data_IF_525558927918
#
_entry.id   IF_525558927918
#
_cell.length_a   1.000
_cell.length_b   1.000
_cell.length_c   1.000
_cell.angle_alpha   90.00
_cell.angle_beta   90.00
_cell.angle_gamma   90.00
#
_symmetry.space_group_name_H-M   'P 1'
#
loop_
_entity.id
_entity.type
_entity.pdbx_description
1 polymer ?
#
# COMPACT_ATOMS: atom_id res chain seq x y z
N UNK A 1 -71.93 18.25 -8.42
CA UNK A 1 -70.95 17.75 -8.88
C UNK A 1 -69.08 18.59 -8.35
N UNK A 2 -68.64 17.90 -7.23
CA UNK A 2 -67.58 18.23 -6.66
C UNK A 2 -66.57 17.41 -7.18
N UNK A 3 -65.60 18.14 -7.75
CA UNK A 3 -64.15 17.51 -8.43
C UNK A 3 -63.44 17.93 -7.03
N UNK A 4 -62.85 16.78 -6.66
CA UNK A 4 -61.73 16.39 -5.40
C UNK A 4 -60.09 16.76 -6.17
N UNK A 5 -59.72 17.94 -5.94
CA UNK A 5 -58.26 17.99 -6.84
C UNK A 5 -57.55 16.79 -5.57
N UNK A 6 -56.51 16.06 -6.12
CA UNK A 6 -55.58 15.01 -5.01
C UNK A 6 -54.01 16.57 -5.12
N UNK A 7 -54.01 16.74 -4.14
CA UNK A 7 -52.51 17.03 -4.38
C UNK A 7 -51.78 16.12 -3.66
N UNK A 8 -50.78 15.54 -4.70
CA UNK A 8 -49.50 15.39 -4.27
C UNK A 8 -48.73 15.58 -3.32
N UNK A 9 -48.17 14.72 -2.35
CA UNK A 9 -46.96 14.94 -1.75
C UNK A 9 -45.83 15.81 -2.35
N UNK A 10 -45.16 17.07 -1.91
CA UNK A 10 -43.92 17.84 -2.54
C UNK A 10 -42.76 16.94 -1.71
N UNK A 11 -41.87 16.14 -2.73
CA UNK A 11 -41.16 15.67 -2.64
C UNK A 11 -39.85 17.08 -2.03
N UNK A 12 -39.96 16.93 -0.73
CA UNK A 12 -38.80 17.58 -0.40
C UNK A 12 -37.30 17.04 -0.04
N UNK A 13 -36.61 17.22 -1.32
CA UNK A 13 -35.35 17.40 -1.45
C UNK A 13 -34.44 17.81 -0.60
N UNK A 14 -34.13 17.03 0.49
CA UNK A 14 -32.91 17.47 1.10
C UNK A 14 -31.78 16.96 0.37
N UNK A 15 -31.73 19.01 0.73
CA UNK A 15 -30.12 19.82 -0.26
C UNK A 15 -28.87 18.70 1.36
N UNK A 16 -28.72 17.54 1.42
CA UNK A 16 -27.28 17.35 2.21
C UNK A 16 -26.21 18.50 1.53
N UNK A 17 -26.05 19.15 2.18
CA UNK A 17 -24.54 19.97 2.23
C UNK A 17 -23.49 19.16 2.57
N UNK A 18 -22.79 18.48 1.59
CA UNK A 18 -21.82 17.83 1.67
C UNK A 18 -20.84 18.54 2.65
N UNK A 19 -20.76 18.70 4.05
CA UNK A 19 -19.17 19.66 4.54
C UNK A 19 -18.12 18.63 3.58
N UNK A 20 -17.42 19.75 2.84
CA UNK A 20 -16.10 19.17 2.86
C UNK A 20 -15.34 18.88 3.61
N UNK A 21 -14.84 17.06 4.11
CA UNK A 21 -14.50 16.91 5.02
C UNK A 21 -12.79 16.80 5.35
N UNK A 22 -12.23 18.06 4.22
CA UNK A 22 -10.70 17.96 4.67
C UNK A 22 -10.77 18.77 6.11
N UNK A 23 -9.67 18.41 7.23
CA UNK A 23 -10.14 19.67 7.89
C UNK A 23 -9.34 21.19 7.86
N UNK A 24 -9.86 22.17 7.97
CA UNK A 24 -9.62 23.22 7.64
C UNK A 24 -8.19 23.66 8.34
N UNK A 25 -7.46 22.81 8.61
CA UNK A 25 -6.52 23.13 9.58
C UNK A 25 -5.28 22.88 8.99
N UNK A 26 -5.10 21.76 7.77
CA UNK A 26 -4.16 21.19 7.53
C UNK A 26 -3.31 22.18 6.35
N UNK A 27 -2.45 22.77 6.92
CA UNK A 27 -1.82 23.45 5.84
C UNK A 27 -1.22 22.33 4.52
N UNK A 28 -1.11 22.29 3.64
CA UNK A 28 -0.34 21.35 2.34
C UNK A 28 1.23 21.86 2.24
N UNK A 29 1.79 20.80 1.91
CA UNK A 29 3.06 20.97 2.28
C UNK A 29 3.61 22.21 0.98
N UNK A 30 2.50 22.05 -0.38
CA UNK A 30 2.69 22.86 -1.35
C UNK A 30 1.80 24.41 -0.96
N UNK A 31 2.65 25.56 -1.23
CA UNK A 31 2.23 26.95 -1.29
C UNK A 31 0.92 26.93 -2.24
N UNK A 32 -0.38 27.69 -1.77
CA UNK A 32 -1.62 27.55 -2.94
C UNK A 32 -1.46 28.00 -4.45
N UNK A 33 -0.26 29.18 -4.42
CA UNK A 33 0.12 29.23 -6.03
C UNK A 33 1.13 28.24 -6.47
N UNK A 34 1.25 26.96 -5.70
CA UNK A 34 2.20 25.92 -6.63
C UNK A 34 1.69 25.01 -7.00
N UNK A 35 0.01 24.73 -7.08
CA UNK A 35 -0.53 24.14 -7.75
C UNK A 35 -2.03 24.86 -8.42
N UNK A 36 -2.34 24.72 -9.51
CA UNK A 36 -3.56 25.10 -10.33
C UNK A 36 -4.79 25.09 -9.61
N UNK A 37 -6.28 25.74 -9.56
CA UNK A 37 -7.03 25.58 -8.84
C UNK A 37 -7.90 24.40 -8.65
N UNK A 38 -7.89 24.00 -9.99
CA UNK A 38 -8.11 22.32 -10.49
C UNK A 38 -7.79 21.48 -9.57
N UNK A 39 -6.35 21.40 -9.74
CA UNK A 39 -5.31 20.10 -8.80
C UNK A 39 -6.23 20.68 -7.55
N UNK A 40 -5.81 21.33 -6.58
CA UNK A 40 -6.31 21.63 -5.47
C UNK A 40 -7.64 21.52 -5.04
N UNK A 41 -8.98 21.87 -6.20
CA UNK A 41 -9.90 21.15 -5.99
C UNK A 41 -10.28 19.61 -6.14
N UNK A 42 -9.57 18.65 -6.93
CA UNK A 42 -9.32 17.47 -6.71
C UNK A 42 -8.70 16.68 -5.06
N UNK A 43 -7.85 17.70 -4.56
CA UNK A 43 -7.03 17.12 -3.53
C UNK A 43 -8.14 17.05 -2.31
N UNK A 44 -8.78 18.20 -2.41
CA UNK A 44 -9.73 18.43 -1.46
C UNK A 44 -10.89 18.48 -1.29
N UNK A 45 -11.55 17.64 -2.35
CA UNK A 45 -13.09 17.36 -2.35
C UNK A 45 -13.38 16.05 -1.58
N UNK A 46 -14.04 15.09 -0.99
CA UNK A 46 -14.61 14.23 -0.37
C UNK A 46 -14.24 12.97 -1.21
N UNK A 47 -13.58 12.90 -2.40
CA UNK A 47 -13.54 11.79 -3.10
C UNK A 47 -11.96 10.99 -3.15
N UNK A 48 -11.54 9.81 -3.19
CA UNK A 48 -10.45 9.29 -3.44
C UNK A 48 -9.93 8.77 -4.73
N UNK A 49 -9.23 9.04 -5.34
CA UNK A 49 -9.04 8.35 -6.67
C UNK A 49 -7.81 7.73 -6.51
N UNK A 50 -7.15 6.31 -7.69
CA UNK A 50 -5.86 6.01 -7.36
C UNK A 50 -4.71 6.85 -7.66
N UNK A 51 -4.80 7.75 -8.38
CA UNK A 51 -4.01 8.37 -9.29
C UNK A 51 -3.59 9.67 -8.62
N UNK A 52 -4.32 10.23 -7.24
CA UNK A 52 -4.17 11.54 -6.22
C UNK A 52 -3.86 10.85 -5.40
N UNK A 53 -2.78 9.43 -4.83
CA UNK A 53 -2.95 9.35 -4.00
C UNK A 53 -1.36 9.28 -3.51
N UNK A 54 -0.48 9.77 -4.23
CA UNK A 54 0.94 10.49 -4.20
C UNK A 54 1.09 11.81 -3.75
N UNK A 55 0.30 12.52 -4.49
CA UNK A 55 0.01 14.11 -4.51
C UNK A 55 -0.70 14.28 -2.69
N UNK A 56 -1.88 13.44 -2.75
CA UNK A 56 -2.18 13.32 -1.23
C UNK A 56 -1.22 13.21 -0.30
N UNK A 57 -0.41 12.05 -0.09
CA UNK A 57 0.26 11.50 0.24
C UNK A 57 1.51 12.74 0.32
N UNK A 58 1.80 13.19 -0.16
CA UNK A 58 2.68 14.71 0.05
C UNK A 58 2.15 16.03 0.29
N UNK A 59 0.93 16.31 0.18
CA UNK A 59 0.32 17.30 0.82
C UNK A 59 0.02 17.25 2.39
N UNK A 60 -0.65 15.73 2.80
CA UNK A 60 -1.31 15.40 3.69
C UNK A 60 -1.07 14.49 4.70
N UNK A 61 0.46 13.82 4.31
CA UNK A 61 0.60 13.10 5.69
C UNK A 61 1.43 14.01 6.34
N UNK A 62 1.15 13.42 7.71
CA UNK A 62 1.45 14.08 8.45
C UNK A 62 2.79 13.49 8.77
N UNK A 63 3.84 12.51 8.56
CA UNK A 63 5.13 12.20 8.28
C UNK A 63 5.90 13.01 7.26
N UNK A 64 5.26 13.05 5.96
CA UNK A 64 5.74 13.81 4.72
C UNK A 64 6.02 15.30 5.24
N UNK A 65 4.85 15.87 6.20
CA UNK A 65 4.79 17.24 6.31
C UNK A 65 5.87 17.24 7.57
N UNK A 66 6.49 17.02 8.89
CA UNK A 66 6.84 17.08 9.09
C UNK A 66 8.40 16.80 8.77
N UNK A 67 8.97 16.46 8.04
CA UNK A 67 10.00 16.03 6.81
C UNK A 67 10.10 17.06 6.37
N UNK A 68 9.41 17.87 5.55
CA UNK A 68 9.37 19.06 5.32
C UNK A 68 9.49 19.87 5.81
N UNK A 69 8.85 19.94 7.11
CA UNK A 69 9.01 20.82 8.29
C UNK A 69 10.87 21.04 8.38
N UNK A 70 11.12 19.70 8.64
CA UNK A 70 12.79 19.53 9.18
C UNK A 70 13.84 20.05 8.07
N UNK A 71 13.61 19.72 7.01
CA UNK A 71 14.21 20.27 5.68
C UNK A 71 14.26 21.96 5.85
N UNK A 72 12.87 22.54 5.99
CA UNK A 72 12.95 23.44 5.90
C UNK A 72 14.03 24.41 6.93
N UNK A 73 13.80 23.79 8.38
CA UNK A 73 14.26 24.26 9.54
C UNK A 73 16.05 24.49 9.09
N UNK A 74 16.29 23.15 8.64
CA UNK A 74 17.67 22.80 8.53
C UNK A 74 18.12 23.99 7.34
N UNK A 75 17.40 24.09 5.89
CA UNK A 75 17.62 25.04 5.02
C UNK A 75 17.75 26.61 5.70
N UNK A 76 16.88 27.05 6.90
CA UNK A 76 16.90 28.30 7.52
C UNK A 76 18.11 28.07 8.36
N UNK A 77 18.69 27.84 9.26
CA UNK A 77 19.72 27.44 9.80
C UNK A 77 20.76 27.49 9.31
N UNK A 78 21.08 26.58 7.93
CA UNK A 78 22.29 26.81 7.23
C UNK A 78 22.12 27.66 5.65
N UNK A 79 21.36 28.15 6.03
CA UNK A 79 20.98 29.34 4.31
C UNK A 79 20.80 28.36 2.97
N UNK A 80 20.57 27.05 3.11
CA UNK A 80 20.70 26.45 2.07
C UNK A 80 22.12 25.89 1.50
N UNK A 81 22.82 25.99 2.36
CA UNK A 81 24.38 25.58 2.13
C UNK A 81 24.48 24.28 2.41
N UNK A 82 25.01 23.23 1.17
CA UNK A 82 25.27 22.01 1.52
C UNK A 82 26.50 21.56 2.59
N UNK A 83 27.32 22.74 3.00
CA UNK A 83 28.65 22.33 3.20
C UNK A 83 28.84 23.28 4.63
N UNK A 84 27.84 23.93 5.32
CA UNK A 84 28.31 24.69 6.50
C UNK A 84 28.57 23.70 7.91
N UNK A 85 27.01 23.36 8.07
CA UNK A 85 27.19 22.43 9.26
C UNK A 85 27.65 21.04 8.87
N UNK A 86 27.96 20.33 7.74
CA UNK A 86 28.59 18.82 7.74
C UNK A 86 29.96 19.38 7.79
N UNK A 87 30.47 20.85 7.64
CA UNK A 87 32.23 20.69 7.64
C UNK A 87 32.07 21.13 9.13
N UNK A 88 31.20 22.06 9.81
CA UNK A 88 31.76 22.10 11.15
C UNK A 88 31.45 20.73 11.93
N UNK A 89 30.45 20.22 12.08
CA UNK A 89 30.27 19.01 12.99
C UNK A 89 31.34 17.72 12.57
N UNK A 90 31.64 17.46 11.28
CA UNK A 90 31.83 16.38 11.18
C UNK A 90 33.49 16.74 11.52
N UNK A 91 33.94 18.02 11.30
CA UNK A 91 35.50 18.57 11.69
C UNK A 91 35.26 18.36 13.28
N UNK A 92 34.55 19.01 14.00
CA UNK A 92 34.81 18.50 15.83
C UNK A 92 34.71 17.39 15.72
N UNK A 93 34.42 16.47 14.93
CA UNK A 93 34.39 14.64 15.74
C UNK A 93 35.64 14.23 15.17
N UNK A 94 36.20 14.82 13.76
CA UNK A 94 37.16 14.72 13.70
C UNK A 94 38.30 14.79 13.77
N UNK A 95 38.77 16.02 14.77
CA UNK A 95 39.57 16.37 15.69
C UNK A 95 39.37 15.77 17.33
N UNK A 96 38.26 15.86 17.64
CA UNK A 96 38.52 14.59 18.41
C UNK A 96 38.77 13.16 18.45
N UNK A 97 38.72 12.67 17.06
CA UNK A 97 39.36 11.35 17.09
C UNK A 97 40.61 11.66 16.57
N UNK A 98 41.27 12.49 16.09
CA UNK A 98 42.49 12.56 15.94
C UNK A 98 43.04 13.17 17.09
N UNK A 99 42.52 13.72 17.94
CA UNK A 99 43.09 13.67 19.80
C UNK A 99 43.24 12.27 20.29
N UNK A 100 42.38 11.96 20.07
CA UNK A 100 42.34 10.70 21.09
C UNK A 100 43.20 9.37 20.36
N UNK A 101 43.92 9.33 18.69
CA UNK A 101 44.58 8.75 17.99
C UNK A 101 45.68 8.94 18.71
N UNK A 102 45.92 10.34 19.10
CA UNK A 102 47.19 11.00 19.54
C UNK A 102 47.70 10.62 20.93
N UNK A 103 46.58 10.55 21.76
CA UNK A 103 46.80 9.94 22.97
C UNK A 103 46.77 8.16 22.89
N UNK A 104 46.13 7.43 22.19
CA UNK A 104 46.73 6.26 21.95
C UNK A 104 48.17 5.83 21.66
N UNK A 105 48.62 6.42 20.53
CA UNK A 105 50.33 6.65 20.05
C UNK A 105 51.22 6.75 21.34
N UNK A 106 50.62 8.18 22.14
CA UNK A 106 51.16 8.10 23.30
C UNK A 106 51.41 7.59 24.46
N UNK A 107 50.25 6.87 24.55
CA UNK A 107 49.91 5.91 26.16
C UNK A 107 51.08 5.18 26.29
N UNK A 108 51.46 5.20 27.94
CA UNK A 108 52.51 4.41 28.62
C UNK A 108 52.04 3.46 29.07
N UNK A 109 50.45 3.12 29.40
CA UNK A 109 49.98 1.66 29.81
C UNK A 109 48.60 1.24 28.56
N UNK A 110 48.50 0.04 29.19
CA UNK A 110 47.38 -0.48 28.16
C UNK A 110 45.96 -0.59 28.77
N UNK A 111 45.64 0.40 29.76
CA UNK A 111 44.67 0.69 30.08
C UNK A 111 44.34 1.97 29.11
N UNK A 112 45.08 2.85 29.32
CA UNK A 112 45.10 4.14 28.60
C UNK A 112 45.06 4.34 27.23
N UNK A 113 45.57 3.21 26.95
CA UNK A 113 45.68 2.75 24.91
C UNK A 113 44.19 2.64 24.84
N UNK A 114 43.49 1.28 25.31
CA UNK A 114 42.29 0.94 25.30
C UNK A 114 41.40 1.84 25.34
N UNK A 115 41.49 2.70 25.95
CA UNK A 115 40.57 3.69 26.71
C UNK A 115 40.24 4.67 25.30
N UNK A 116 41.33 5.42 24.95
CA UNK A 116 41.95 6.12 23.62
C UNK A 116 41.53 5.79 22.56
N UNK A 117 41.69 4.39 22.21
CA UNK A 117 41.36 3.50 20.95
C UNK A 117 39.92 3.87 20.67
N UNK A 118 39.25 3.71 21.91
CA UNK A 118 37.56 3.28 21.94
C UNK A 118 37.25 4.70 21.60
N UNK A 119 37.62 5.76 21.98
CA UNK A 119 37.41 7.05 22.09
C UNK A 119 37.07 7.62 20.64
N UNK A 120 38.29 7.43 19.88
CA UNK A 120 39.00 7.17 18.47
C UNK A 120 38.01 6.77 17.60
N UNK A 121 37.67 5.60 17.75
CA UNK A 121 36.93 5.00 17.33
C UNK A 121 35.11 5.55 16.92
N UNK A 122 35.02 5.68 18.48
CA UNK A 122 33.71 6.61 18.87
C UNK A 122 33.32 7.86 17.96
N UNK A 123 34.38 8.56 17.97
CA UNK A 123 34.43 9.65 17.32
C UNK A 123 34.60 9.24 15.82
N UNK A 124 34.92 8.52 15.17
CA UNK A 124 35.22 8.17 13.87
C UNK A 124 33.54 7.99 13.44
N UNK A 125 33.05 7.43 13.93
CA UNK A 125 31.71 6.72 13.62
C UNK A 125 30.59 8.28 14.14
N UNK A 126 30.91 9.16 15.10
CA UNK A 126 30.01 9.50 15.18
C UNK A 126 30.46 10.69 14.30
N UNK A 127 31.56 11.39 13.67
CA UNK A 127 31.84 11.62 12.52
C UNK A 127 30.74 11.21 11.11
N UNK A 128 30.90 9.98 11.21
CA UNK A 128 30.55 9.23 10.21
C UNK A 128 28.48 9.47 9.81
N UNK A 129 28.57 9.21 11.41
CA UNK A 129 27.07 9.59 11.85
C UNK A 129 26.24 10.77 11.09
N UNK A 130 27.10 11.69 11.19
CA UNK A 130 27.09 13.11 10.89
C UNK A 130 26.89 13.68 9.52
N UNK A 131 28.09 13.03 8.99
CA UNK A 131 27.99 12.67 7.48
C UNK A 131 26.56 12.95 6.45
N UNK A 132 25.63 12.32 7.17
CA UNK A 132 24.33 11.79 6.29
C UNK A 132 23.44 13.32 7.03
N UNK A 133 23.36 13.38 8.73
CA UNK A 133 22.51 14.36 9.30
C UNK A 133 22.86 15.72 9.18
N UNK A 134 23.97 15.79 8.32
CA UNK A 134 24.26 17.20 8.19
C UNK A 134 24.16 17.38 6.62
N UNK A 135 24.07 16.60 5.97
CA UNK A 135 24.28 16.63 4.12
C UNK A 135 22.52 16.49 4.01
N UNK A 136 22.38 18.09 3.47
CA UNK A 136 20.85 18.32 2.85
C UNK A 136 20.63 16.97 1.81
N UNK A 137 21.65 17.28 0.57
CA UNK A 137 21.06 16.13 -0.27
C UNK A 137 20.26 14.48 -0.03
N UNK A 138 21.16 14.11 0.69
CA UNK A 138 20.88 12.83 1.84
C UNK A 138 20.32 12.64 2.61
N UNK A 139 19.59 13.93 3.53
CA UNK A 139 18.27 14.07 4.15
C UNK A 139 17.47 14.15 3.40
N UNK A 140 17.27 14.92 2.30
CA UNK A 140 16.13 15.07 0.93
C UNK A 140 15.97 13.95 0.14
N UNK A 141 16.50 13.59 0.29
CA UNK A 141 16.67 11.27 -0.30
C UNK A 141 15.86 10.70 0.62
N UNK A 142 16.36 10.55 1.81
CA UNK A 142 15.84 9.87 2.93
C UNK A 142 14.26 10.04 3.05
N UNK A 143 13.44 11.63 3.13
CA UNK A 143 12.66 12.02 3.46
C UNK A 143 11.65 11.45 1.64
N UNK A 144 11.98 11.85 0.47
CA UNK A 144 11.52 11.47 -0.78
C UNK A 144 11.52 9.55 -0.70
N UNK A 145 12.82 9.40 0.16
CA UNK A 145 12.31 7.33 -0.17
C UNK A 145 10.86 7.47 1.14
N UNK A 146 10.92 8.20 2.40
CA UNK A 146 9.65 7.81 3.50
C UNK A 146 8.45 8.50 2.41
N UNK A 147 8.52 9.47 1.76
CA UNK A 147 7.12 9.80 1.02
C UNK A 147 6.74 8.89 0.16
N UNK A 148 7.74 8.24 -0.98
CA UNK A 148 7.63 7.69 -1.84
C UNK A 148 6.82 6.25 -1.27
N UNK A 149 7.24 5.39 -0.15
CA UNK A 149 7.29 4.13 0.77
C UNK A 149 6.17 4.20 1.09
N UNK A 150 5.47 5.70 1.51
CA UNK A 150 4.23 5.93 2.07
C UNK A 150 3.23 5.72 1.22
N UNK A 151 3.57 6.19 -0.06
CA UNK A 151 2.05 6.32 -1.20
C UNK A 151 2.62 5.37 -1.70
N UNK A 152 3.54 4.54 -1.86
CA UNK A 152 3.23 2.60 -2.47
C UNK A 152 2.47 1.78 -1.39
N UNK A 153 2.83 1.90 -0.02
CA UNK A 153 1.57 1.48 1.22
C UNK A 153 0.13 1.66 0.77
N UNK A 154 -0.46 2.83 1.06
CA UNK A 154 -1.61 3.49 0.77
C UNK A 154 -1.97 2.88 -0.81
N UNK A 155 -1.37 3.27 -1.64
CA UNK A 155 -1.86 2.01 -2.97
C UNK A 155 -2.12 0.57 -2.98
N UNK A 156 -1.04 -0.04 -2.24
CA UNK A 156 -1.11 -1.27 -1.71
C UNK A 156 -2.35 -1.55 -0.96
N UNK A 157 -2.86 -0.70 0.49
CA UNK A 157 -3.45 -0.54 0.74
C UNK A 157 -5.28 -0.35 0.29
N UNK A 158 -5.19 0.49 -0.71
CA UNK A 158 -6.36 0.90 -1.44
C UNK A 158 -6.81 -0.51 -2.31
N UNK A 159 -5.89 -1.10 -2.70
CA UNK A 159 -5.55 -2.58 -3.60
C UNK A 159 -6.75 -3.62 -2.77
N UNK A 160 -6.04 -3.88 -1.29
CA UNK A 160 -6.27 -4.77 -0.39
C UNK A 160 -7.83 -4.49 0.20
N UNK A 161 -8.10 -3.09 -0.28
CA UNK A 161 -9.63 -2.20 0.80
C UNK A 161 -10.57 -3.27 -0.80
N UNK A 162 -10.36 -3.43 -1.70
CA UNK A 162 -10.98 -3.76 -2.99
C UNK A 162 -11.26 -5.38 -2.95
N UNK A 163 -10.04 -6.05 -2.76
CA UNK A 163 -10.34 -7.49 -2.87
C UNK A 163 -10.94 -7.95 -1.96
N UNK A 164 -10.59 -7.10 -0.40
CA UNK A 164 -11.48 -7.35 0.82
C UNK A 164 -12.81 -7.41 0.12
N UNK A 165 -13.77 -6.30 -0.49
CA UNK A 165 -15.00 -5.87 -1.03
C UNK A 165 -15.41 -6.89 -1.71
N UNK A 166 -14.36 -7.40 -2.66
CA UNK A 166 -14.69 -8.50 -4.29
C UNK A 166 -15.17 -9.86 -2.81
N UNK A 167 -14.09 -10.51 -2.14
CA UNK A 167 -14.23 -11.16 -0.81
C UNK A 167 -15.65 -11.61 0.09
N UNK A 168 -15.99 -10.24 0.28
CA UNK A 168 -17.25 -10.36 0.71
C UNK A 168 -18.45 -10.62 0.13
N UNK A 169 -18.53 -9.99 -1.05
CA UNK A 169 -19.59 -10.34 -2.33
C UNK A 169 -19.42 -11.92 -2.26
N UNK A 170 -18.17 -12.87 -2.33
CA UNK A 170 -18.43 -13.94 -2.50
C UNK A 170 -18.94 -14.49 -0.46
N UNK A 171 -18.51 -14.04 0.02
CA UNK A 171 -19.01 -14.85 1.49
C UNK A 171 -20.75 -14.71 1.61
N UNK A 172 -21.33 -13.54 1.26
CA UNK A 172 -22.30 -13.06 1.54
C UNK A 172 -23.42 -13.48 -0.01
N UNK A 173 -22.90 -14.39 -0.86
CA UNK A 173 -23.76 -14.91 -1.25
C UNK A 173 -23.43 -16.43 -1.00
N UNK A 174 -22.35 -17.19 -0.19
CA UNK A 174 -22.51 -18.35 0.43
C UNK A 174 -23.31 -18.46 1.39
N UNK A 175 -23.31 -17.19 2.47
CA UNK A 175 -24.81 -17.26 3.17
C UNK A 175 -25.42 -17.31 2.91
N UNK A 176 -26.25 -16.86 1.55
CA UNK A 176 -27.35 -16.96 1.06
C UNK A 176 -27.60 -18.44 0.50
N UNK A 177 -26.59 -19.18 0.14
CA UNK A 177 -26.73 -20.17 -0.14
C UNK A 177 -26.71 -21.67 1.25
N UNK A 178 -26.18 -21.08 2.30
CA UNK A 178 -25.85 -21.71 3.46
C UNK A 178 -27.51 -21.69 4.23
N UNK A 179 -27.88 -20.61 4.05
CA UNK A 179 -29.54 -20.39 4.70
C UNK A 179 -30.63 -21.12 3.55
N UNK A 180 -30.27 -20.94 2.29
CA UNK A 180 -31.32 -22.22 1.94
C UNK A 180 -30.94 -23.34 2.48
N UNK A 181 -29.98 -23.88 2.46
CA UNK A 181 -29.96 -25.46 2.92
C UNK A 181 -30.25 -25.55 3.84
N UNK A 182 -30.33 -24.54 5.31
CA UNK A 182 -30.79 -24.70 6.48
C UNK A 182 -32.08 -24.97 6.29
N UNK A 183 -32.71 -24.55 5.84
CA UNK A 183 -34.43 -24.30 4.95
C UNK A 183 -35.10 -25.83 4.44
N UNK A 184 -33.94 -26.05 3.27
CA UNK A 184 -33.85 -27.28 2.65
C UNK A 184 -33.73 -28.62 3.70
N UNK A 185 -32.90 -28.54 4.98
CA UNK A 185 -32.96 -29.79 6.15
C UNK A 185 -34.18 -30.08 6.61
N UNK A 186 -34.44 -28.61 6.98
CA UNK A 186 -35.69 -28.34 8.08
C UNK A 186 -37.21 -29.45 7.26
N UNK A 187 -36.46 -28.77 5.61
CA UNK A 187 -38.06 -29.52 4.89
C UNK A 187 -38.05 -30.61 5.27
N UNK A 188 -36.70 -31.42 4.78
CA UNK A 188 -36.30 -33.39 4.73
C UNK A 188 -36.63 -33.80 6.09
N UNK A 189 -35.83 -32.83 7.25
CA UNK A 189 -36.68 -33.39 8.63
C UNK A 189 -37.98 -33.74 8.72
N UNK A 190 -39.22 -32.34 8.35
CA UNK A 190 -40.39 -32.39 8.77
C UNK A 190 -40.99 -33.72 7.77
N UNK A 191 -40.04 -34.10 6.87
CA UNK A 191 -40.73 -35.29 6.07
C UNK A 191 -40.07 -36.88 6.41
N UNK A 192 -39.25 -36.91 7.61
CA UNK A 192 -38.49 -37.88 7.88
C UNK A 192 -37.26 -38.59 6.94
N UNK A 193 -36.62 -36.79 6.02
CA UNK A 193 -36.03 -37.87 4.96
C UNK A 193 -34.49 -37.01 5.49
N UNK A 194 -34.62 -36.49 7.04
CA UNK A 194 -33.08 -35.83 7.38
C UNK A 194 -33.04 -35.73 9.16
N UNK A 195 -32.07 -36.47 9.90
CA UNK A 195 -31.94 -35.78 11.05
C UNK A 195 -31.83 -34.53 11.64
N UNK A 196 -32.33 -34.60 13.13
CA UNK A 196 -32.04 -33.10 13.64
C UNK A 196 -30.74 -32.56 13.84
N UNK A 197 -29.81 -33.99 13.44
CA UNK A 197 -27.95 -33.49 13.71
C UNK A 197 -27.91 -32.78 12.45
N UNK A 198 -28.67 -33.29 11.05
CA UNK A 198 -28.59 -32.63 9.67
C UNK A 198 -28.85 -30.95 10.11
N UNK A 199 -29.85 -30.76 10.42
CA UNK A 199 -30.17 -29.27 10.41
C UNK A 199 -29.50 -28.68 11.29
N UNK A 200 -29.02 -29.19 12.58
CA UNK A 200 -28.14 -28.71 13.56
C UNK A 200 -26.83 -28.23 12.97
N UNK A 201 -26.06 -29.26 12.17
CA UNK A 201 -25.13 -29.15 11.12
C UNK A 201 -24.91 -27.87 10.51
N UNK A 202 -26.21 -27.75 9.66
CA UNK A 202 -26.47 -26.65 8.45
C UNK A 202 -26.81 -25.07 9.36
N UNK A 203 -27.28 -25.36 10.52
CA UNK A 203 -27.21 -24.25 11.06
C UNK A 203 -26.22 -23.53 11.53
N UNK A 204 -25.50 -24.31 12.60
CA UNK A 204 -23.92 -24.38 12.54
C UNK A 204 -23.03 -23.67 11.32
N UNK A 205 -23.13 -24.36 10.09
CA UNK A 205 -22.11 -23.91 8.73
C UNK A 205 -23.00 -22.32 8.58
N UNK A 206 -24.32 -21.73 8.48
CA UNK A 206 -24.57 -20.84 8.29
C UNK A 206 -24.41 -19.81 9.35
N UNK A 207 -24.31 -20.10 10.42
CA UNK A 207 -23.55 -19.59 12.25
C UNK A 207 -22.01 -18.82 11.55
N UNK A 208 -21.58 -19.96 11.03
CA UNK A 208 -19.71 -19.83 10.56
C UNK A 208 -19.85 -18.67 9.99
N UNK A 209 -20.53 -18.65 8.64
CA UNK A 209 -20.39 -18.38 7.66
C UNK A 209 -20.87 -16.35 7.97
N UNK A 210 -21.40 -16.53 8.56
CA UNK A 210 -22.44 -14.84 9.34
C UNK A 210 -21.03 -14.51 10.05
N UNK A 211 -20.13 -14.70 10.86
CA UNK A 211 -19.46 -14.68 11.67
C UNK A 211 -18.10 -14.22 10.35
N UNK A 212 -17.91 -15.19 9.54
CA UNK A 212 -17.17 -14.70 8.26
C UNK A 212 -16.70 -13.42 8.02
N UNK A 213 -18.04 -12.97 8.05
CA UNK A 213 -18.80 -11.87 7.26
C UNK A 213 -18.95 -10.42 7.89
N UNK A 214 -18.89 -10.72 9.59
CA UNK A 214 -18.80 -10.11 10.64
C UNK A 214 -17.07 -9.69 10.42
N UNK A 215 -16.42 -10.36 10.51
CA UNK A 215 -14.79 -10.45 10.75
C UNK A 215 -14.25 -9.85 9.51
N UNK A 216 -14.87 -10.21 7.98
CA UNK A 216 -14.53 -9.49 6.72
C UNK A 216 -14.93 -8.15 6.79
N UNK A 217 -15.72 -7.64 7.52
CA UNK A 217 -16.39 -6.10 7.19
C UNK A 217 -15.48 -5.23 8.07
N UNK A 218 -15.25 -5.89 9.47
CA UNK A 218 -14.41 -5.09 10.34
C UNK A 218 -12.92 -4.86 9.75
N UNK A 219 -12.55 -6.11 9.19
CA UNK A 219 -10.85 -5.29 8.19
C UNK A 219 -11.31 -4.50 6.94
N UNK A 220 -12.59 -4.80 6.15
CA UNK A 220 -12.84 -3.73 5.52
C UNK A 220 -12.48 -2.30 5.85
N UNK A 221 -13.11 -2.17 7.41
CA UNK A 221 -13.51 -0.79 7.75
C UNK A 221 -12.24 -0.05 8.82
N UNK A 222 -10.78 -1.15 8.89
CA UNK A 222 -10.06 -1.50 9.60
C UNK A 222 -9.61 -0.32 8.44
N UNK A 223 -8.97 -1.39 6.97
CA UNK A 223 -8.47 -0.95 6.20
C UNK A 223 -8.84 0.51 5.45
N UNK A 224 -9.76 0.50 5.52
CA UNK A 224 -10.32 1.96 5.15
C UNK A 224 -9.64 2.93 6.22
N UNK A 225 -10.20 2.92 6.89
CA UNK A 225 -9.68 3.83 8.51
C UNK A 225 -8.27 4.17 8.15
N UNK A 226 -7.02 3.26 8.25
CA UNK A 226 -6.28 3.10 7.92
C UNK A 226 -5.34 3.52 6.54
N UNK A 227 -5.98 3.46 5.48
CA UNK A 227 -5.73 4.14 4.19
C UNK A 227 -6.09 5.36 4.17
N UNK A 228 -7.69 5.75 4.59
CA UNK A 228 -7.72 7.51 4.79
C UNK A 228 -6.62 8.13 5.39
N UNK A 229 -6.14 7.76 6.67
CA UNK A 229 -5.56 8.51 7.42
C UNK A 229 -4.02 8.80 6.88
N UNK A 230 -3.91 7.99 6.47
CA UNK A 230 -2.50 8.01 5.99
C UNK A 230 -2.25 8.75 4.62
N UNK A 231 -3.90 9.11 4.27
CA UNK A 231 -3.81 10.22 3.40
C UNK A 231 -4.25 11.52 3.79
N UNK A 232 -4.43 11.46 4.98
CA UNK A 232 -4.44 13.15 5.66
C UNK A 232 -5.88 13.47 6.14
N UNK A 233 -6.95 12.63 5.93
CA UNK A 233 -8.27 12.53 6.14
C UNK A 233 -8.61 12.28 7.95
N UNK A 234 -9.37 12.45 8.88
CA UNK A 234 -8.98 12.00 9.91
C UNK A 234 -10.03 10.65 10.33
N UNK A 235 -9.76 10.10 11.58
CA UNK A 235 -10.63 8.68 11.81
C UNK A 235 -11.75 8.98 11.75
N UNK A 236 -12.71 8.43 10.98
CA UNK A 236 -14.18 8.41 10.80
C UNK A 236 -14.85 9.36 9.84
N UNK A 237 -13.66 10.19 9.25
CA UNK A 237 -14.29 10.51 7.80
C UNK A 237 -14.29 9.49 6.94
N UNK A 238 -16.03 10.07 5.89
CA UNK A 238 -16.38 8.85 4.79
C UNK A 238 -15.92 9.37 3.64
N UNK A 239 -14.68 9.57 3.31
CA UNK A 239 -14.36 9.90 1.52
C UNK A 239 -15.28 8.94 0.65
N UNK A 240 -15.36 9.18 -0.42
CA UNK A 240 -15.85 8.21 -1.60
C UNK A 240 -14.37 7.62 -2.19
N UNK A 241 -14.51 6.26 -1.97
CA UNK A 241 -13.29 5.75 -2.36
C UNK A 241 -13.54 4.92 -3.47
N UNK A 242 -13.31 5.35 -5.32
CA UNK A 242 -13.38 5.51 -6.28
C UNK A 242 -12.73 4.00 -6.70
N UNK A 243 -13.06 3.20 -7.85
CA UNK A 243 -12.39 1.97 -8.25
C UNK A 243 -10.82 2.03 -8.56
N UNK A 244 -10.33 1.07 -8.36
CA UNK A 244 -9.46 1.17 -8.97
C UNK A 244 -9.13 1.49 -10.86
N UNK A 245 -8.45 2.07 -11.47
CA UNK A 245 -8.34 1.61 -12.94
C UNK A 245 -7.90 0.32 -13.38
N UNK A 246 -8.27 0.20 -14.43
CA UNK A 246 -8.52 -1.20 -14.89
C UNK A 246 -6.32 -1.39 -15.19
N UNK A 247 -6.34 -2.59 -15.23
CA UNK A 247 -5.20 -3.16 -15.83
C UNK A 247 -4.69 -3.07 -17.33
N UNK A 248 -3.42 -1.60 -17.66
CA UNK A 248 -3.15 -1.59 -19.10
C UNK A 248 -2.41 -2.77 -19.15
N UNK A 249 -2.41 -3.83 -19.87
CA UNK A 249 -1.92 -4.88 -20.67
C UNK A 249 -0.71 -4.62 -21.19
N UNK A 250 -0.79 -3.24 -22.15
CA UNK A 250 0.01 -2.63 -22.70
C UNK A 250 1.52 -2.78 -22.02
N UNK A 251 1.29 -1.98 -20.67
CA UNK A 251 2.45 -2.22 -19.88
C UNK A 251 3.17 -3.18 -19.43
N UNK A 252 2.97 -4.64 -19.55
CA UNK A 252 3.99 -6.04 -19.48
C UNK A 252 4.55 -6.01 -20.41
N UNK A 253 3.90 -5.82 -21.61
CA UNK A 253 4.18 -5.81 -22.76
C UNK A 253 5.76 -5.17 -22.96
N UNK A 254 5.43 -3.62 -22.39
CA UNK A 254 6.50 -2.81 -22.37
C UNK A 254 7.77 -2.76 -21.82
N UNK A 255 7.55 -4.07 -20.60
CA UNK A 255 8.27 -4.53 -19.50
C UNK A 255 9.75 -4.80 -20.27
N UNK A 256 11.18 -4.51 -19.95
CA UNK A 256 12.46 -5.21 -20.18
C UNK A 256 13.01 -4.67 -19.17
N UNK A 257 13.59 -6.49 -18.18
CA UNK A 257 14.18 -6.51 -17.30
C UNK A 257 15.71 -5.63 -17.12
N UNK A 258 16.21 -5.61 -18.30
CA UNK A 258 17.76 -5.12 -18.88
C UNK A 258 17.75 -3.69 -18.55
N UNK A 259 16.85 -3.07 -19.21
CA UNK A 259 16.45 -1.21 -19.22
C UNK A 259 16.16 -1.35 -18.15
N UNK A 260 15.23 -2.13 -17.32
CA UNK A 260 14.62 -1.59 -15.99
C UNK A 260 15.05 -1.43 -14.92
N UNK A 261 16.43 -2.85 -15.02
CA UNK A 261 17.30 -2.94 -13.79
C UNK A 261 18.63 -1.73 -14.03
N UNK A 262 18.78 -1.12 -15.09
CA UNK A 262 19.38 0.03 -15.45
C UNK A 262 19.25 1.37 -14.95
N UNK A 263 17.55 1.13 -14.98
CA UNK A 263 16.65 2.45 -14.47
C UNK A 263 16.42 2.60 -13.09
N UNK A 264 16.10 1.39 -12.80
CA UNK A 264 16.19 1.14 -10.94
C UNK A 264 17.19 1.35 -10.47
N UNK A 265 18.84 0.88 -11.21
CA UNK A 265 19.66 1.75 -10.41
C UNK A 265 19.93 2.55 -10.70
N UNK A 266 19.76 3.35 -11.21
CA UNK A 266 19.95 5.01 -11.31
C UNK A 266 18.87 5.77 -10.40
N UNK A 267 17.84 5.14 -10.19
CA UNK A 267 16.78 5.90 -9.12
C UNK A 267 17.03 5.30 -7.36
N UNK A 268 17.28 4.12 -7.60
CA UNK A 268 17.19 3.35 -6.25
C UNK A 268 17.84 3.92 -5.27
N UNK A 269 17.10 4.78 -4.60
CA UNK A 269 16.62 6.03 -3.06
C UNK A 269 18.25 5.34 -2.25
N UNK A 270 18.18 3.78 -1.67
CA UNK A 270 19.23 3.12 -0.58
C UNK A 270 20.75 3.26 -1.31
N UNK A 271 20.70 2.73 -2.99
CA UNK A 271 21.76 2.77 -3.44
C UNK A 271 22.48 4.65 -3.87
N UNK A 272 21.56 5.46 -3.64
CA UNK A 272 22.21 6.62 -3.96
C UNK A 272 22.38 7.26 -2.26
N UNK A 273 22.30 6.53 -1.36
CA UNK A 273 22.67 7.05 0.45
C UNK A 273 23.66 6.32 0.52
N UNK A 274 23.43 5.38 -0.26
CA UNK A 274 25.15 4.76 0.34
C UNK A 274 26.63 4.64 -0.51
N UNK A 275 26.14 5.08 -1.78
CA UNK A 275 27.00 6.37 -2.74
C UNK A 275 27.13 7.18 -2.42
N UNK A 276 26.50 8.61 -1.13
CA UNK A 276 26.78 9.34 -0.54
C UNK A 276 27.56 9.05 0.78
N UNK A 277 27.50 8.26 1.00
CA UNK A 277 28.09 7.63 2.19
C UNK A 277 29.63 7.23 2.12
N UNK A 278 29.59 6.84 0.80
CA UNK A 278 31.16 6.40 0.17
C UNK A 278 31.99 7.69 0.18
N UNK A 279 31.09 8.60 -0.75
CA UNK A 279 31.91 9.87 -1.40
C UNK A 279 32.29 10.81 -0.52
N UNK A 280 31.75 10.61 0.94
CA UNK A 280 32.00 11.37 2.16
C UNK A 280 32.75 10.47 3.34
N UNK A 281 33.03 9.32 3.29
CA UNK A 281 33.82 8.99 3.93
C UNK A 281 35.28 8.69 3.91
N UNK A 282 35.96 9.29 4.81
CA UNK A 282 37.25 9.87 5.17
C UNK A 282 38.44 8.91 5.68
N UNK A 283 37.76 7.29 6.17
CA UNK A 283 38.52 6.48 6.08
C UNK A 283 38.85 5.37 5.21
N UNK A 284 39.71 4.80 4.97
CA UNK A 284 40.05 4.00 3.93
C UNK A 284 38.84 2.89 4.26
N UNK A 285 38.78 2.02 5.89
CA UNK A 285 38.14 0.86 5.62
C UNK A 285 36.87 1.32 5.04
N UNK A 286 36.32 2.53 5.90
CA UNK A 286 34.97 2.85 5.66
C UNK A 286 34.52 3.00 4.17
N UNK A 287 35.68 3.05 3.40
CA UNK A 287 35.27 3.33 1.76
C UNK A 287 35.04 1.99 1.52
N UNK A 288 36.17 1.31 1.80
CA UNK A 288 35.63 -0.64 1.70
C UNK A 288 34.29 -0.61 1.64
N UNK A 289 33.79 -0.64 3.03
CA UNK A 289 32.60 -1.05 3.59
C UNK A 289 31.64 -0.50 2.86
N UNK A 290 31.40 0.62 2.54
CA UNK A 290 30.69 1.52 1.66
C UNK A 290 30.77 0.94 -0.14
N UNK A 291 31.74 0.98 -0.29
CA UNK A 291 31.80 0.30 -1.66
C UNK A 291 31.50 -0.97 -2.12
N UNK A 292 30.82 -2.11 -0.92
CA UNK A 292 30.80 -3.14 -1.28
C UNK A 292 29.23 -3.28 -0.64
N UNK A 293 29.10 -2.20 0.18
CA UNK A 293 27.63 -1.89 0.21
C UNK A 293 26.92 -1.59 -1.89
N UNK A 294 27.43 -0.64 -1.69
CA UNK A 294 27.10 -0.36 -3.02
C UNK A 294 27.48 -1.36 -4.31
N UNK A 295 27.90 -2.17 -4.42
CA UNK A 295 28.19 -3.68 -5.43
C UNK A 295 26.95 -3.94 -4.87
N UNK A 296 27.01 -4.44 -3.78
CA UNK A 296 25.81 -5.47 -3.35
C UNK A 296 24.58 -5.11 -3.78
N UNK A 297 24.26 -3.85 -3.55
CA UNK A 297 22.95 -2.96 -3.62
C UNK A 297 22.51 -3.16 -5.15
N UNK A 298 23.48 -2.79 -6.21
CA UNK A 298 23.64 -2.57 -7.42
C UNK A 298 22.77 -4.88 -7.98
N UNK A 299 23.41 -5.92 -6.96
CA UNK A 299 22.99 -6.70 -7.30
C UNK A 299 21.85 -7.33 -6.89
N UNK A 300 21.35 -6.71 -5.16
CA UNK A 300 20.00 -6.74 -4.83
C UNK A 300 19.09 -6.22 -5.60
N UNK A 301 19.02 -5.06 -6.17
CA UNK A 301 18.05 -4.50 -7.54
C UNK A 301 18.17 -5.09 -8.85
N UNK A 302 19.02 -5.67 -9.23
CA UNK A 302 18.83 -6.68 -10.63
C UNK A 302 17.62 -7.62 -9.75
N UNK A 303 18.44 -8.38 -8.80
CA UNK A 303 17.29 -9.35 -7.95
C UNK A 303 15.81 -8.93 -8.20
N UNK A 304 15.74 -7.75 -7.23
CA UNK A 304 14.03 -6.98 -7.08
C UNK A 304 13.52 -7.23 -8.32
N UNK A 305 13.85 -6.32 -9.45
CA UNK A 305 13.79 -6.16 -11.10
C UNK A 305 13.32 -7.17 -11.63
N UNK A 306 14.24 -8.41 -11.12
CA UNK A 306 14.04 -9.93 -11.96
C UNK A 306 12.49 -10.28 -11.43
N UNK A 307 12.87 -10.44 -9.99
CA UNK A 307 11.78 -10.85 -8.86
C UNK A 307 10.47 -10.20 -9.17
N UNK A 308 10.65 -8.99 -9.47
CA UNK A 308 9.27 -8.36 -10.02
C UNK A 308 8.36 -8.42 -10.83
N UNK A 309 9.53 -9.01 -12.29
CA UNK A 309 8.85 -9.31 -13.51
C UNK A 309 7.87 -10.53 -13.87
N UNK A 310 8.51 -11.52 -12.47
CA UNK A 310 8.64 -12.81 -12.46
C UNK A 310 7.11 -13.23 -11.87
N UNK A 311 6.90 -11.73 -10.60
CA UNK A 311 5.59 -11.65 -9.81
C UNK A 311 4.53 -10.97 -10.94
N UNK A 312 4.96 -10.78 -11.52
CA UNK A 312 3.84 -9.62 -12.61
C UNK A 312 3.27 -10.97 -14.03
N UNK A 313 4.34 -11.72 -14.00
CA UNK A 313 4.08 -13.05 -15.00
C UNK A 313 3.00 -14.29 -14.41
N UNK A 314 3.62 -14.50 -13.23
CA UNK A 314 2.82 -15.02 -12.20
C UNK A 314 1.14 -14.18 -11.95
N UNK A 315 0.61 -13.45 -11.72
CA UNK A 315 0.02 -12.75 -11.36
C UNK A 315 -0.91 -12.57 -12.55
N UNK A 316 -0.35 -12.72 -13.71
CA UNK A 316 -1.17 -12.81 -15.28
C UNK A 316 -1.52 -14.04 -15.48
N UNK A 317 -0.72 -14.61 -15.34
CA UNK A 317 -1.23 -16.43 -15.59
C UNK A 317 -2.03 -16.84 -14.23
N UNK A 318 -2.74 -16.20 -13.41
CA UNK A 318 -3.59 -16.56 -12.21
C UNK A 318 -4.43 -15.77 -12.64
N UNK A 319 -4.52 -14.46 -13.20
CA UNK A 319 -5.72 -13.98 -13.63
C UNK A 319 -6.07 -14.73 -14.88
N UNK A 320 -5.59 -14.94 -15.77
CA UNK A 320 -5.70 -15.47 -17.02
C UNK A 320 -6.77 -17.02 -17.15
N UNK A 321 -5.65 -17.81 -15.68
CA UNK A 321 -6.73 -19.04 -15.04
C UNK A 321 -8.51 -18.55 -14.68
N UNK A 322 -7.90 -17.43 -14.12
CA UNK A 322 -9.65 -17.08 -13.20
C UNK A 322 -10.52 -17.37 -14.38
N UNK A 323 -9.74 -16.23 -15.23
CA UNK A 323 -10.84 -15.85 -16.16
C UNK A 323 -11.33 -17.33 -17.20
N UNK A 324 -10.71 -18.04 -17.62
CA UNK A 324 -11.10 -19.54 -17.95
C UNK A 324 -12.22 -20.22 -16.75
N UNK A 325 -11.87 -19.90 -15.62
CA UNK A 325 -12.79 -20.51 -14.43
C UNK A 325 -13.87 -19.82 -14.65
N UNK A 326 -14.25 -18.80 -14.56
CA UNK A 326 -15.66 -17.58 -14.83
C UNK A 326 -16.66 -18.90 -16.28
N UNK A 327 -15.22 -18.66 -17.20
CA UNK A 327 -16.10 -19.24 -18.70
C UNK A 327 -16.41 -20.91 -18.18
N UNK A 328 -16.03 -21.46 -17.51
CA UNK A 328 -16.53 -23.05 -16.71
C UNK A 328 -17.56 -22.84 -16.15
N UNK A 329 -17.04 -22.00 -15.21
CA UNK A 329 -18.42 -22.01 -14.02
C UNK A 329 -19.65 -21.41 -14.67
N UNK A 330 -19.65 -20.51 -15.79
CA UNK A 330 -20.86 -19.77 -16.11
C UNK A 330 -21.55 -20.84 -16.95
N UNK A 331 -20.34 -21.86 -18.10
CA UNK A 331 -21.72 -23.16 -18.57
C UNK A 331 -21.87 -23.69 -17.40
N UNK A 332 -21.45 -24.45 -16.21
CA UNK A 332 -22.17 -25.40 -15.32
C UNK A 332 -23.38 -24.73 -14.64
N UNK A 333 -23.57 -23.14 -14.73
CA UNK A 333 -24.78 -22.57 -14.20
C UNK A 333 -25.70 -22.87 -15.12
N UNK A 334 -25.33 -22.08 -16.50
CA UNK A 334 -26.56 -22.07 -16.98
C UNK A 334 -27.19 -24.12 -17.37
N UNK A 335 -26.24 -24.94 -17.40
CA UNK A 335 -26.59 -26.20 -17.41
C UNK A 335 -27.47 -26.39 -16.39
N UNK A 336 -26.99 -26.14 -15.42
CA UNK A 336 -27.53 -25.97 -13.97
C UNK A 336 -29.10 -25.40 -14.04
N UNK A 337 -29.07 -24.24 -14.67
CA UNK A 337 -30.60 -23.67 -14.52
C UNK A 337 -31.51 -24.47 -15.44
N UNK A 338 -30.86 -25.05 -16.75
CA UNK A 338 -32.25 -25.48 -17.69
C UNK A 338 -32.42 -27.16 -17.04
N UNK A 339 -31.29 -27.48 -16.20
CA UNK A 339 -31.91 -28.93 -15.45
C UNK A 339 -33.16 -28.48 -14.18
N UNK A 340 -32.82 -27.51 -13.32
CA UNK A 340 -33.80 -27.40 -12.49
C UNK A 340 -35.22 -26.46 -13.14
N UNK A 341 -35.06 -26.08 -14.16
CA UNK A 341 -36.15 -25.50 -14.92
C UNK A 341 -36.89 -26.76 -15.25
N UNK A 342 -36.40 -27.64 -15.80
CA UNK A 342 -36.97 -29.38 -16.02
C UNK A 342 -37.08 -30.19 -14.76
N UNK A 343 -36.76 -29.65 -13.76
CA UNK A 343 -37.33 -30.32 -12.26
C UNK A 343 -36.31 -31.44 -12.39
N UNK A 344 -35.24 -31.02 -13.38
CA UNK A 344 -33.92 -32.57 -13.21
C UNK A 344 -33.44 -32.67 -11.71
N UNK A 345 -32.81 -31.10 -11.25
CA UNK A 345 -32.40 -30.93 -10.13
C UNK A 345 -33.17 -29.99 -8.77
N UNK A 346 -32.12 -30.50 -7.84
CA UNK A 346 -33.23 -29.20 -6.74
C UNK A 346 -32.62 -27.86 -6.86
N UNK A 347 -33.67 -27.02 -6.50
CA UNK A 347 -33.19 -25.86 -5.88
C UNK A 347 -31.46 -25.76 -5.11
N UNK A 348 -31.72 -26.74 -4.54
CA UNK A 348 -29.89 -26.20 -3.52
C UNK A 348 -28.73 -26.51 -5.10
N UNK A 349 -28.84 -27.56 -5.35
CA UNK A 349 -28.25 -27.61 -6.51
C UNK A 349 -27.77 -26.56 -7.53
N UNK A 350 -29.47 -25.79 -7.68
CA UNK A 350 -28.95 -24.70 -8.69
C UNK A 350 -28.44 -23.58 -7.28
N UNK A 351 -28.76 -23.50 -6.70
CA UNK A 351 -28.06 -22.13 -5.98
C UNK A 351 -26.77 -22.81 -5.64
N UNK A 352 -26.33 -24.05 -5.65
CA UNK A 352 -25.01 -24.63 -5.12
C UNK A 352 -23.83 -23.64 -6.72
N UNK A 353 -24.61 -23.89 -8.06
CA UNK A 353 -23.82 -23.45 -9.40
C UNK A 353 -24.21 -22.40 -8.86
N UNK A 354 -25.36 -21.58 -9.10
CA UNK A 354 -24.86 -20.44 -8.71
C UNK A 354 -24.10 -19.61 -8.02
N UNK A 355 -23.69 -20.14 -7.09
CA UNK A 355 -22.63 -19.87 -5.86
C UNK A 355 -21.27 -19.87 -6.46
N UNK A 356 -21.19 -21.09 -6.92
CA UNK A 356 -19.82 -21.39 -7.67
C UNK A 356 -18.75 -20.37 -8.59
N UNK A 357 -20.12 -19.88 -9.43
CA UNK A 357 -20.46 -18.89 -10.60
C UNK A 357 -20.17 -17.31 -10.14
N UNK A 358 -20.67 -16.87 -9.01
CA UNK A 358 -20.32 -15.59 -8.01
C UNK A 358 -18.77 -15.65 -8.07
N UNK A 359 -18.56 -17.29 -6.61
CA UNK A 359 -17.45 -17.10 -6.19
C UNK A 359 -16.24 -16.75 -7.69
N UNK A 360 -16.31 -17.73 -8.75
CA UNK A 360 -15.47 -17.65 -9.76
C UNK A 360 -15.19 -15.95 -10.14
N UNK A 361 -16.70 -15.40 -10.42
CA UNK A 361 -16.68 -14.31 -10.77
C UNK A 361 -15.62 -12.97 -9.80
N UNK A 362 -16.03 -13.13 -8.82
CA UNK A 362 -15.42 -12.49 -7.22
C UNK A 362 -13.39 -12.47 -7.37
N UNK A 363 -13.58 -13.68 -7.46
CA UNK A 363 -11.81 -14.61 -7.55
C UNK A 363 -11.41 -13.63 -8.85
N UNK A 364 -11.73 -14.08 -10.09
CA UNK A 364 -11.38 -13.04 -11.31
C UNK A 364 -11.05 -11.74 -11.07
N UNK A 365 -11.79 -10.70 -10.11
CA UNK A 365 -11.60 -9.77 -9.77
C UNK A 365 -10.74 -9.29 -8.91
N UNK A 366 -10.42 -10.23 -7.85
CA UNK A 366 -9.79 -10.63 -6.90
C UNK A 366 -8.46 -10.80 -8.14
N UNK A 367 -8.15 -11.30 -8.83
CA UNK A 367 -7.11 -11.94 -9.67
C UNK A 367 -6.30 -10.66 -10.45
N UNK A 368 -7.51 -9.69 -10.99
CA UNK A 368 -7.44 -8.58 -11.38
C UNK A 368 -6.74 -7.43 -10.89
N UNK A 369 -7.18 -7.73 -9.57
CA UNK A 369 -6.33 -6.15 -8.55
C UNK A 369 -5.26 -7.27 -8.48
N UNK A 370 -4.62 -8.21 -7.79
CA UNK A 370 -2.92 -8.90 -8.20
C UNK A 370 -2.72 -8.52 -8.92
N UNK A 371 -2.89 -8.48 -10.07
CA UNK A 371 -2.15 -8.28 -11.10
C UNK A 371 -1.73 -6.50 -11.49
N UNK A 372 -2.84 -5.69 -10.97
CA UNK A 372 -2.46 -4.48 -11.03
C UNK A 372 -1.82 -4.32 -10.16
N UNK A 373 -1.83 -5.42 -8.54
CA UNK A 373 -0.63 -4.61 -7.70
C UNK A 373 0.86 -4.91 -7.88
N UNK A 374 0.98 -6.18 -8.82
CA UNK A 374 1.98 -6.60 -9.09
C UNK A 374 3.02 -5.50 -10.05
N UNK A 375 2.01 -5.18 -11.00
CA UNK A 375 2.92 -4.40 -11.77
C UNK A 375 2.90 -3.05 -11.51
N UNK A 376 2.33 -2.56 -10.62
CA UNK A 376 2.68 -1.11 -9.57
C UNK A 376 3.92 -1.49 -8.96
N UNK A 377 4.30 -2.70 -7.73
CA UNK A 377 5.03 -3.29 -7.36
C UNK A 377 6.63 -3.23 -8.29
N UNK A 378 6.10 -3.75 -9.58
CA UNK A 378 7.40 -3.26 -10.67
C UNK A 378 8.21 -1.98 -10.58
N UNK A 379 6.70 -1.33 -10.95
CA UNK A 379 7.23 -0.24 -11.36
C UNK A 379 7.70 1.37 -10.09
N UNK A 380 7.15 0.63 -8.92
CA UNK A 380 7.95 1.69 -7.48
C UNK A 380 9.28 0.61 -7.63
N UNK A 381 9.86 -0.59 -8.22
CA UNK A 381 10.97 -0.94 -8.25
C UNK A 381 11.85 -0.61 -8.90
N UNK A 382 11.26 -0.13 -10.34
CA UNK A 382 11.80 0.60 -11.37
C UNK A 382 12.13 2.36 -11.30
N UNK A 383 11.49 2.87 -10.18
CA UNK A 383 11.03 4.13 -9.73
C UNK A 383 11.94 4.07 -8.59
N UNK A 384 12.72 3.22 -8.16
CA UNK A 384 13.90 3.03 -6.74
C UNK A 384 13.37 2.64 -5.26
N UNK A 385 11.49 2.36 -5.55
CA UNK A 385 11.43 1.96 -4.23
C UNK A 385 11.48 0.50 -3.79
N UNK A 386 12.11 0.01 -2.79
CA UNK A 386 12.27 -1.70 -2.83
C UNK A 386 10.94 -1.98 -2.10
#
# INVERSE_FOLDING_TARGET
MRRKNFMGPAALGMAVSLSLGMPATALAVTPEFGRSAEEWETLRDNVLEYGEIEDLVYEYNVTVRNNSQELNKFDNRTGRRESKTHSDAVGEYLRAANDAWSAYENAQDGATAAQSLVAAKQNEKAAEDQVLEGDRNAQLLQYKQTEKGIAKQAQAAMNTYFQLQYQLSSLEKNRDFLAASVTSAQGRQSQGMATYADVLNAQQALQNGEAQIIAMKSQIEDTRQNLIVMLGWKQGDMPEIRPIPAVDMGKIAAMNVETDTSKAIAADYTLQLDQKSFDNSNSEANREIYRKKVENDKQEIAIAVNDGYQKVLQAKNGYDEAVLNVEVETKNWNAANIKYQLGSISRIEYLQAETNLVKAQMDKEVKNLELFQAIETYDWIVKGVR
#
